data_IF_419303907101
#
_entry.id   IF_419303907101
#
_cell.length_a   1.000
_cell.length_b   1.000
_cell.length_c   1.000
_cell.angle_alpha   90.00
_cell.angle_beta   90.00
_cell.angle_gamma   90.00
#
_symmetry.space_group_name_H-M   'P 1'
#
loop_
_entity.id
_entity.type
_entity.pdbx_description
1 polymer ?
#
# COMPACT_ATOMS: atom_id res chain seq x y z
N UNK A 1 37.04 -29.95 15.99
CA UNK A 1 37.00 -28.62 14.61
C UNK A 1 35.99 -29.32 13.75
N UNK A 2 35.35 -28.71 12.91
CA UNK A 2 33.95 -29.25 12.73
C UNK A 2 34.37 -29.29 10.75
N UNK A 3 34.75 -30.53 10.20
CA UNK A 3 34.84 -30.34 9.14
C UNK A 3 33.65 -31.93 8.08
N UNK A 4 33.21 -31.04 7.01
CA UNK A 4 32.55 -31.64 6.61
C UNK A 4 32.86 -32.33 5.20
N UNK A 5 33.14 -33.48 4.85
CA UNK A 5 34.02 -33.86 3.70
C UNK A 5 32.26 -34.63 2.75
N UNK A 6 32.66 -34.01 1.20
CA UNK A 6 31.39 -34.74 0.41
C UNK A 6 32.35 -36.10 -0.23
N UNK A 7 31.87 -37.59 -0.12
CA UNK A 7 32.59 -38.66 -0.84
C UNK A 7 32.06 -38.55 -2.61
N UNK A 8 33.63 -38.68 -3.74
CA UNK A 8 33.10 -38.53 -4.96
C UNK A 8 32.81 -40.25 -4.96
N UNK A 9 31.62 -40.60 -5.07
CA UNK A 9 31.56 -42.09 -5.42
C UNK A 9 29.89 -41.96 -5.89
N UNK A 10 28.58 -42.11 -6.25
CA UNK A 10 27.75 -41.78 -6.85
C UNK A 10 26.61 -42.04 -6.03
N UNK A 11 26.31 -42.18 -4.64
CA UNK A 11 25.54 -41.53 -4.32
C UNK A 11 25.94 -40.30 -3.11
N UNK A 12 25.15 -39.87 -2.76
CA UNK A 12 25.39 -37.86 -2.28
C UNK A 12 25.51 -38.70 -0.88
N UNK A 13 26.39 -39.17 -0.02
CA UNK A 13 26.58 -39.32 1.46
C UNK A 13 27.15 -38.31 1.88
N UNK A 14 26.81 -37.06 2.91
CA UNK A 14 27.62 -36.57 3.53
C UNK A 14 28.46 -37.44 5.25
N UNK A 15 29.55 -37.05 4.94
CA UNK A 15 30.30 -38.09 6.47
C UNK A 15 30.31 -36.61 7.14
N UNK A 16 29.89 -36.91 8.47
CA UNK A 16 30.02 -35.63 9.32
C UNK A 16 30.89 -36.71 10.51
N UNK A 17 32.24 -35.87 10.87
CA UNK A 17 33.57 -36.58 11.68
C UNK A 17 33.40 -35.45 12.77
N UNK A 18 33.09 -35.79 14.37
CA UNK A 18 32.67 -35.53 15.05
C UNK A 18 34.10 -36.01 16.20
N UNK A 19 35.04 -34.66 16.71
CA UNK A 19 35.76 -34.64 17.92
C UNK A 19 34.84 -34.23 19.21
N UNK A 20 35.37 -35.10 19.71
CA UNK A 20 35.02 -34.36 21.41
C UNK A 20 36.05 -33.56 21.83
N UNK A 21 35.63 -32.58 22.86
CA UNK A 21 36.29 -31.67 23.42
C UNK A 21 37.91 -32.24 24.38
N UNK A 22 37.35 -33.62 24.79
CA UNK A 22 38.35 -34.48 25.48
C UNK A 22 38.59 -35.79 25.49
N UNK A 23 39.20 -36.75 25.40
CA UNK A 23 39.10 -38.13 24.66
C UNK A 23 38.73 -38.62 26.06
N UNK A 24 37.40 -39.68 25.67
CA UNK A 24 36.50 -40.27 26.36
C UNK A 24 37.13 -41.31 26.86
N UNK A 25 37.44 -41.54 28.39
CA UNK A 25 37.96 -42.89 28.97
C UNK A 25 36.96 -43.41 29.79
N UNK A 26 36.76 -44.47 30.37
CA UNK A 26 35.92 -45.70 30.32
C UNK A 26 34.99 -45.01 31.63
N UNK A 27 33.42 -44.73 31.52
CA UNK A 27 32.90 -44.23 32.72
C UNK A 27 32.40 -42.99 31.78
N UNK A 28 32.87 -41.73 31.27
CA UNK A 28 33.24 -40.05 31.20
C UNK A 28 31.76 -40.34 30.26
N UNK A 29 31.32 -39.48 30.53
CA UNK A 29 29.80 -38.91 29.49
C UNK A 29 30.32 -37.73 29.04
N UNK A 30 29.92 -37.30 28.21
CA UNK A 30 29.67 -36.37 27.42
C UNK A 30 28.78 -36.12 26.53
N UNK A 31 27.85 -34.63 26.28
CA UNK A 31 26.28 -34.14 26.42
C UNK A 31 26.92 -33.22 24.72
N UNK A 32 25.97 -33.59 23.88
CA UNK A 32 26.03 -32.70 22.58
C UNK A 32 24.88 -32.75 22.12
N UNK A 33 24.91 -31.48 21.02
CA UNK A 33 23.83 -31.63 20.44
C UNK A 33 24.09 -31.55 18.83
N UNK A 34 23.45 -31.90 17.61
CA UNK A 34 23.77 -31.97 16.33
C UNK A 34 22.59 -31.57 15.66
N UNK A 35 22.66 -30.34 14.40
CA UNK A 35 21.56 -30.63 14.12
C UNK A 35 21.39 -30.08 12.82
N UNK A 36 20.41 -30.84 11.75
CA UNK A 36 20.69 -30.41 10.35
C UNK A 36 19.85 -30.49 9.63
N UNK A 37 19.37 -29.42 8.39
CA UNK A 37 18.06 -29.37 7.64
C UNK A 37 18.40 -29.81 6.43
N UNK A 38 16.77 -30.53 5.99
CA UNK A 38 17.01 -31.38 5.07
C UNK A 38 15.63 -30.96 4.26
N UNK A 39 15.97 -31.22 2.74
CA UNK A 39 14.83 -30.37 1.98
C UNK A 39 13.57 -31.32 2.10
N UNK A 40 12.38 -30.25 2.29
CA UNK A 40 11.04 -31.28 3.04
C UNK A 40 10.36 -32.36 1.45
N UNK A 41 10.58 -32.08 0.74
CA UNK A 41 10.36 -32.64 -0.25
C UNK A 41 11.13 -34.27 -0.76
N UNK A 42 11.33 -34.69 0.01
CA UNK A 42 12.18 -35.83 0.09
C UNK A 42 11.55 -36.80 0.88
N UNK A 43 10.90 -36.10 2.10
CA UNK A 43 10.55 -36.78 3.64
C UNK A 43 9.28 -36.44 3.56
N UNK A 44 8.78 -35.89 2.69
CA UNK A 44 7.34 -35.32 2.99
C UNK A 44 6.51 -35.67 1.65
N UNK A 45 5.48 -37.07 1.97
CA UNK A 45 5.03 -36.97 0.68
C UNK A 45 3.30 -36.94 0.97
N UNK A 46 2.51 -36.30 -0.26
CA UNK A 46 1.06 -36.36 -0.03
C UNK A 46 0.17 -37.45 -0.89
N UNK A 47 -0.43 -37.67 -0.12
CA UNK A 47 -1.34 -38.89 -0.78
C UNK A 47 -2.96 -39.12 -0.55
N UNK A 48 -4.39 -38.96 -1.07
CA UNK A 48 -5.11 -39.63 -0.90
C UNK A 48 -5.77 -37.86 -0.02
N UNK A 49 -4.99 -36.62 -0.14
CA UNK A 49 -5.47 -35.68 0.93
C UNK A 49 -5.19 -35.91 2.11
N UNK A 50 -4.54 -36.47 2.49
CA UNK A 50 -3.10 -36.65 3.66
C UNK A 50 -1.88 -36.38 3.33
N UNK A 51 -1.37 -35.96 4.45
CA UNK A 51 0.27 -35.70 4.06
C UNK A 51 0.71 -37.43 5.13
N UNK A 52 2.23 -37.57 4.45
CA UNK A 52 2.73 -38.40 5.41
C UNK A 52 4.60 -37.76 5.44
N UNK A 53 4.99 -38.03 6.22
CA UNK A 53 6.20 -37.84 7.11
C UNK A 53 6.78 -39.40 6.94
N UNK A 54 7.68 -39.74 6.10
CA UNK A 54 8.55 -40.67 6.07
C UNK A 54 10.01 -40.94 6.31
N UNK A 55 10.38 -41.12 7.51
CA UNK A 55 12.28 -40.88 8.25
C UNK A 55 12.35 -41.77 8.51
N UNK A 56 13.94 -42.38 8.94
CA UNK A 56 14.14 -43.35 9.75
C UNK A 56 14.06 -42.96 11.24
N UNK A 57 13.87 -44.03 11.87
CA UNK A 57 13.23 -43.75 13.94
C UNK A 57 14.65 -43.80 14.03
N UNK A 58 15.71 -44.50 13.61
CA UNK A 58 17.34 -44.50 14.54
C UNK A 58 18.34 -43.14 14.12
N UNK A 59 19.02 -43.32 14.93
CA UNK A 59 20.16 -42.90 15.10
C UNK A 59 21.17 -43.00 13.94
N UNK A 60 21.99 -41.68 13.14
CA UNK A 60 22.20 -41.78 12.28
C UNK A 60 23.73 -41.94 12.46
N UNK A 61 24.18 -42.08 14.04
CA UNK A 61 25.69 -42.86 14.17
C UNK A 61 25.54 -44.44 13.84
N UNK A 62 26.84 -44.85 13.07
CA UNK A 62 26.67 -46.12 13.50
C UNK A 62 27.42 -47.13 14.65
N UNK A 63 26.70 -48.38 14.79
CA UNK A 63 27.01 -49.06 15.77
C UNK A 63 27.16 -48.60 17.18
N UNK A 64 25.97 -47.65 17.30
CA UNK A 64 25.54 -47.58 19.04
C UNK A 64 24.88 -47.98 19.29
N UNK A 65 25.25 -48.42 20.71
CA UNK A 65 23.56 -49.05 21.77
C UNK A 65 23.04 -47.97 22.41
N UNK A 66 21.60 -47.52 22.00
CA UNK A 66 21.13 -46.48 22.76
C UNK A 66 19.60 -47.01 24.17
N UNK A 67 20.01 -46.57 25.09
CA UNK A 67 19.26 -47.26 25.88
C UNK A 67 17.82 -46.51 25.92
N UNK A 68 17.77 -45.28 25.93
CA UNK A 68 16.47 -44.69 25.92
C UNK A 68 15.94 -44.18 23.82
N UNK A 69 15.70 -43.88 23.47
CA UNK A 69 16.03 -43.06 22.47
C UNK A 69 14.27 -42.15 22.24
N UNK A 70 14.50 -41.24 22.16
CA UNK A 70 13.15 -39.91 22.34
C UNK A 70 13.05 -39.77 21.16
N UNK A 71 11.76 -39.69 19.94
CA UNK A 71 11.75 -39.26 18.78
C UNK A 71 10.61 -38.03 19.19
N UNK A 72 10.70 -36.85 18.43
CA UNK A 72 9.72 -35.71 18.80
C UNK A 72 9.32 -35.57 17.15
N UNK A 73 8.03 -35.84 17.09
CA UNK A 73 7.96 -35.19 15.32
C UNK A 73 6.85 -34.22 15.68
N UNK A 74 7.69 -32.66 15.24
CA UNK A 74 6.88 -31.22 15.55
C UNK A 74 5.66 -31.12 14.02
N UNK A 75 4.99 -31.32 13.97
CA UNK A 75 4.11 -30.81 12.74
C UNK A 75 3.35 -29.41 13.15
N UNK A 76 2.98 -29.35 11.45
CA UNK A 76 2.65 -27.89 11.73
C UNK A 76 1.49 -27.62 11.98
N UNK A 77 0.98 -26.36 12.42
CA UNK A 77 -0.16 -25.73 13.22
C UNK A 77 -1.63 -26.18 12.40
N UNK A 78 -2.46 -26.38 12.76
CA UNK A 78 -3.33 -26.63 12.62
C UNK A 78 -3.99 -28.36 11.43
N UNK A 79 -2.37 -29.11 11.87
CA UNK A 79 -2.52 -30.40 11.50
C UNK A 79 -3.70 -31.39 12.71
N UNK A 80 -4.36 -31.79 11.76
CA UNK A 80 -5.53 -33.17 12.34
C UNK A 80 -5.23 -34.38 12.14
N UNK A 81 -6.20 -35.38 12.93
CA UNK A 81 -5.63 -36.77 12.49
C UNK A 81 -4.15 -37.55 12.45
N UNK A 82 -3.61 -37.24 13.47
CA UNK A 82 -2.28 -37.76 13.63
C UNK A 82 -2.31 -39.31 13.59
N UNK A 83 -1.75 -39.80 13.07
CA UNK A 83 -1.82 -41.54 12.90
C UNK A 83 0.01 -41.86 12.32
N UNK A 84 -0.21 -42.84 13.41
CA UNK A 84 1.31 -43.29 13.51
C UNK A 84 1.26 -45.05 12.68
N UNK A 85 2.47 -45.37 11.62
CA UNK A 85 2.65 -46.68 11.40
C UNK A 85 4.47 -46.94 11.47
N UNK A 86 4.59 -47.39 12.97
CA UNK A 86 5.94 -48.15 13.04
C UNK A 86 6.12 -49.12 13.13
N UNK A 87 7.41 -49.76 12.44
CA UNK A 87 7.45 -51.33 12.57
C UNK A 87 7.92 -51.85 13.77
N UNK A 88 7.57 -51.68 14.94
CA UNK A 88 7.69 -51.92 16.02
C UNK A 88 7.17 -51.20 17.07
N UNK A 89 7.00 -51.85 17.86
CA UNK A 89 6.36 -51.56 19.16
C UNK A 89 6.88 -50.27 20.09
N UNK A 90 5.98 -48.88 20.38
CA UNK A 90 6.90 -47.96 20.73
C UNK A 90 5.68 -47.35 21.67
N UNK A 91 6.36 -46.81 22.72
CA UNK A 91 5.06 -45.71 23.83
C UNK A 91 4.85 -44.28 22.94
N UNK A 92 3.68 -44.19 22.32
CA UNK A 92 3.17 -42.50 21.86
C UNK A 92 2.06 -42.31 22.92
N UNK A 93 2.30 -40.89 22.73
CA UNK A 93 1.97 -39.94 23.30
C UNK A 93 1.79 -38.45 22.71
N UNK A 94 1.16 -37.00 22.87
CA UNK A 94 0.65 -36.37 22.18
C UNK A 94 1.29 -35.16 23.17
N UNK A 95 2.04 -34.17 22.38
CA UNK A 95 2.32 -33.38 23.17
C UNK A 95 1.98 -31.57 22.28
N UNK A 96 1.84 -30.73 22.89
CA UNK A 96 1.57 -29.48 22.61
C UNK A 96 3.20 -28.35 22.86
N UNK A 97 3.43 -27.99 21.87
CA UNK A 97 4.73 -27.17 21.62
C UNK A 97 4.11 -25.50 21.07
N UNK A 98 4.97 -24.73 21.90
CA UNK A 98 4.55 -23.02 21.05
C UNK A 98 5.54 -22.76 21.04
N UNK A 99 5.82 -22.71 19.72
CA UNK A 99 6.59 -21.62 18.80
C UNK A 99 6.30 -19.79 18.37
N UNK A 100 7.25 -19.46 17.90
CA UNK A 100 7.26 -17.79 16.91
C UNK A 100 5.91 -18.18 16.00
N UNK A 101 5.08 -16.99 16.34
CA UNK A 101 3.85 -17.08 15.41
C UNK A 101 2.77 -18.43 15.05
N UNK A 102 2.55 -18.55 16.18
CA UNK A 102 1.35 -19.31 16.97
C UNK A 102 0.54 -18.80 17.51
N UNK A 103 -0.42 -19.52 17.35
CA UNK A 103 -2.16 -19.33 18.14
C UNK A 103 -2.42 -20.26 18.89
N UNK A 104 -2.70 -21.34 18.75
CA UNK A 104 -3.36 -22.66 19.07
C UNK A 104 -2.06 -23.62 19.74
N UNK A 105 -1.13 -23.74 19.03
CA UNK A 105 0.24 -23.82 19.11
C UNK A 105 0.54 -25.24 18.34
N UNK A 106 1.93 -25.95 18.45
CA UNK A 106 2.02 -27.12 17.18
C UNK A 106 1.86 -28.22 17.96
N UNK A 107 1.21 -29.66 17.03
CA UNK A 107 0.75 -30.80 18.01
C UNK A 107 2.44 -31.35 17.62
N UNK A 108 2.97 -32.26 18.48
CA UNK A 108 3.74 -32.62 18.58
C UNK A 108 3.73 -34.32 18.98
N UNK A 109 3.91 -35.33 18.10
CA UNK A 109 4.12 -36.26 18.37
C UNK A 109 5.33 -37.07 19.01
N UNK A 110 5.42 -38.07 20.29
CA UNK A 110 6.64 -38.13 21.12
C UNK A 110 6.32 -39.64 21.32
N UNK A 111 7.38 -40.08 20.85
CA UNK A 111 7.68 -42.21 20.12
C UNK A 111 8.63 -42.16 21.09
N UNK A 112 8.67 -42.99 22.46
CA UNK A 112 9.53 -43.19 23.04
C UNK A 112 9.82 -45.26 22.71
N UNK A 113 11.20 -45.38 22.56
CA UNK A 113 11.68 -46.87 22.66
C UNK A 113 12.56 -47.05 23.38
N UNK A 114 12.72 -47.92 24.47
CA UNK A 114 13.83 -48.29 25.29
C UNK A 114 14.51 -49.71 23.87
N UNK A 115 16.09 -49.16 24.01
CA UNK A 115 17.03 -50.22 24.01
C UNK A 115 16.99 -50.43 22.65
N UNK A 116 17.46 -49.51 21.79
CA UNK A 116 17.86 -49.19 20.37
C UNK A 116 19.26 -49.87 19.47
N UNK A 117 19.05 -50.72 19.05
CA UNK A 117 20.05 -51.20 18.38
C UNK A 117 20.09 -50.64 16.59
N UNK A 118 21.10 -50.77 16.24
CA UNK A 118 21.26 -49.99 14.66
C UNK A 118 20.49 -50.87 13.76
N UNK A 119 19.78 -52.29 13.51
CA UNK A 119 18.81 -52.93 13.27
C UNK A 119 17.31 -52.29 13.40
N UNK A 120 17.22 -51.37 14.38
CA UNK A 120 15.72 -50.97 14.67
C UNK A 120 15.69 -49.55 13.52
N UNK A 121 16.91 -49.27 13.21
CA UNK A 121 16.90 -47.86 12.37
C UNK A 121 15.80 -48.13 11.08
N UNK A 122 14.62 -48.12 10.70
CA UNK A 122 13.69 -48.52 9.98
C UNK A 122 12.97 -47.45 9.94
N UNK A 123 12.62 -47.45 8.25
CA UNK A 123 11.44 -46.27 8.68
C UNK A 123 10.58 -46.52 8.90
N UNK A 124 9.58 -44.91 9.41
CA UNK A 124 8.51 -45.04 10.33
C UNK A 124 7.66 -43.74 9.90
N UNK A 125 6.41 -44.35 9.62
CA UNK A 125 5.56 -43.24 8.99
C UNK A 125 4.90 -42.36 10.01
N UNK A 126 4.37 -41.12 9.50
CA UNK A 126 3.30 -40.29 10.67
C UNK A 126 2.33 -39.55 9.04
N UNK A 127 1.05 -40.18 9.48
CA UNK A 127 -0.01 -39.90 8.46
C UNK A 127 -0.39 -38.46 9.40
N UNK A 128 -1.12 -37.28 8.80
CA UNK A 128 -1.60 -35.92 9.25
C UNK A 128 -2.40 -35.65 7.97
N UNK A 129 -3.49 -34.42 8.47
CA UNK A 129 -4.67 -34.49 7.56
C UNK A 129 -4.13 -32.89 8.35
N UNK A 130 -3.81 -31.60 6.89
CA UNK A 130 -3.46 -30.48 7.08
C UNK A 130 -4.03 -29.65 6.08
N UNK A 131 -4.39 -28.58 6.11
CA UNK A 131 -5.56 -27.68 5.69
C UNK A 131 -4.34 -26.48 4.50
N UNK A 132 -3.95 -26.50 3.26
CA UNK A 132 -2.99 -25.20 3.10
C UNK A 132 -3.86 -23.57 3.62
N UNK A 133 -5.11 -23.88 3.64
CA UNK A 133 -5.70 -22.18 4.49
C UNK A 133 -4.96 -22.28 5.56
N UNK A 134 -4.57 -23.35 5.97
CA UNK A 134 -3.79 -22.83 7.35
C UNK A 134 -2.81 -22.31 7.85
N UNK A 135 -1.83 -22.35 6.51
CA UNK A 135 -0.85 -21.81 5.97
C UNK A 135 -0.99 -20.14 6.30
N UNK A 136 -1.94 -19.52 5.96
CA UNK A 136 -2.50 -18.39 5.70
C UNK A 136 -2.51 -17.45 7.02
N UNK A 137 -2.95 -18.26 7.97
CA UNK A 137 -3.37 -17.63 9.27
C UNK A 137 -2.01 -16.82 10.35
N UNK A 138 -0.77 -17.16 9.65
CA UNK A 138 0.21 -16.60 9.85
C UNK A 138 0.58 -15.47 9.71
N UNK A 139 1.03 -15.72 8.10
CA UNK A 139 1.14 -14.22 7.61
C UNK A 139 -0.59 -13.27 8.05
N UNK A 140 -1.14 -13.41 8.30
CA UNK A 140 -2.98 -12.86 8.37
C UNK A 140 -2.57 -12.26 9.59
N UNK A 141 -1.93 -13.05 11.02
CA UNK A 141 -1.97 -12.61 12.08
C UNK A 141 -0.72 -11.13 12.10
N UNK A 142 0.26 -11.19 11.79
CA UNK A 142 1.23 -10.06 11.04
C UNK A 142 0.54 -8.97 10.57
N UNK A 143 -0.40 -9.12 9.54
CA UNK A 143 -1.08 -8.07 9.01
C UNK A 143 -2.44 -7.67 9.71
N UNK A 144 -3.00 -8.14 10.56
CA UNK A 144 -3.98 -7.87 11.69
C UNK A 144 -3.38 -6.89 12.89
N UNK A 145 -2.35 -7.27 13.28
CA UNK A 145 -1.52 -6.86 14.26
C UNK A 145 -0.83 -5.28 14.20
N UNK A 146 -0.43 -5.49 12.61
CA UNK A 146 0.06 -3.83 12.26
C UNK A 146 -1.31 -3.24 12.08
N UNK A 147 -2.49 -3.75 11.39
CA UNK A 147 -3.61 -3.14 11.44
C UNK A 147 -4.22 -2.15 12.34
N UNK A 148 -4.44 -3.40 13.11
CA UNK A 148 -4.87 -2.32 14.40
C UNK A 148 -4.24 -1.36 15.33
N UNK A 149 -2.60 -1.45 15.23
CA UNK A 149 -1.44 -0.46 15.36
C UNK A 149 -2.15 0.63 14.47
N UNK A 150 -2.64 1.09 13.32
CA UNK A 150 -2.64 1.49 12.02
C UNK A 150 -3.98 2.39 12.83
N UNK A 151 -5.40 1.39 13.39
CA UNK A 151 -6.15 1.66 13.86
C UNK A 151 -6.10 2.93 15.04
N UNK A 152 -5.57 2.26 16.00
CA UNK A 152 -5.43 2.52 17.08
C UNK A 152 -4.34 4.21 17.25
N UNK A 153 -3.54 4.50 15.74
CA UNK A 153 -3.17 5.67 15.17
C UNK A 153 -4.00 6.90 14.97
N UNK A 154 -5.35 6.13 14.35
CA UNK A 154 -6.20 6.81 13.71
C UNK A 154 -7.02 7.90 14.19
N UNK A 155 -7.54 6.69 15.85
CA UNK A 155 -8.49 6.98 16.91
C UNK A 155 -7.48 7.86 17.59
N UNK A 156 -6.02 7.45 18.28
CA UNK A 156 -5.84 8.81 18.76
C UNK A 156 -5.38 9.74 17.91
N UNK A 157 -5.34 10.24 16.83
CA UNK A 157 -5.56 11.23 16.33
C UNK A 157 -6.72 12.06 15.89
N UNK A 158 -8.28 11.42 16.11
CA UNK A 158 -9.54 11.31 15.67
C UNK A 158 -9.60 12.06 17.48
N UNK A 159 -8.97 11.70 18.36
CA UNK A 159 -9.38 12.47 19.41
C UNK A 159 -8.73 13.51 20.39
N UNK A 160 -9.93 14.28 19.82
CA UNK A 160 -9.58 15.53 19.97
C UNK A 160 -9.76 15.66 22.12
N UNK A 161 -8.23 15.35 22.62
CA UNK A 161 -7.50 15.61 24.17
C UNK A 161 -7.33 17.26 24.38
N UNK A 162 -8.34 17.99 23.87
CA UNK A 162 -7.88 19.20 23.85
C UNK A 162 -8.72 19.68 25.53
N UNK A 163 -7.62 19.87 26.39
CA UNK A 163 -8.63 20.60 27.73
C UNK A 163 -9.07 21.96 28.00
N UNK A 164 -9.06 22.80 26.97
CA UNK A 164 -9.60 24.43 26.66
C UNK A 164 -9.91 24.44 25.30
N UNK A 165 -11.19 24.07 25.19
CA UNK A 165 -12.15 25.02 23.87
C UNK A 165 -11.59 26.24 23.68
N UNK A 166 -11.47 27.13 24.88
CA UNK A 166 -11.81 28.34 24.45
C UNK A 166 -10.41 29.00 24.61
N UNK A 167 -9.15 28.77 24.55
CA UNK A 167 -7.85 29.36 24.17
C UNK A 167 -7.81 30.10 23.03
N UNK A 168 -6.97 31.24 22.61
CA UNK A 168 -7.33 31.83 21.94
C UNK A 168 -6.23 31.07 20.88
N UNK A 169 -5.50 30.19 21.00
CA UNK A 169 -5.26 29.42 20.08
C UNK A 169 -5.55 28.56 19.48
N UNK A 170 -6.78 27.58 19.77
CA UNK A 170 -7.47 26.84 19.40
C UNK A 170 -8.39 27.52 18.66
N UNK A 171 -8.96 28.88 18.89
CA UNK A 171 -10.05 29.59 18.38
C UNK A 171 -9.24 29.78 16.88
N UNK A 172 -7.99 30.67 17.25
CA UNK A 172 -7.24 30.97 15.61
C UNK A 172 -6.93 29.78 14.83
N UNK A 173 -6.71 28.54 15.46
CA UNK A 173 -6.70 27.32 14.88
C UNK A 173 -8.24 27.24 13.81
N UNK A 174 -9.61 27.14 14.03
CA UNK A 174 -10.52 26.95 13.99
C UNK A 174 -11.51 28.30 12.90
N UNK A 175 -10.96 29.08 12.90
CA UNK A 175 -10.78 30.20 12.00
C UNK A 175 -10.22 30.20 10.94
N UNK A 176 -8.86 29.48 11.15
CA UNK A 176 -8.01 29.78 10.09
C UNK A 176 -8.55 28.42 9.11
N UNK A 177 -8.96 27.29 9.87
CA UNK A 177 -9.43 26.04 8.90
C UNK A 177 -10.58 26.14 8.06
N UNK A 178 -11.69 27.06 9.04
CA UNK A 178 -12.74 27.74 8.13
C UNK A 178 -12.25 28.70 6.97
N UNK A 179 -11.55 29.21 7.12
CA UNK A 179 -11.22 30.09 6.38
C UNK A 179 -10.17 28.85 4.98
N UNK A 180 -9.33 28.09 5.39
CA UNK A 180 -8.86 27.34 4.55
C UNK A 180 -10.14 26.55 3.55
N UNK A 181 -11.57 25.79 4.34
CA UNK A 181 -12.24 25.60 3.57
C UNK A 181 -12.98 26.24 2.15
N UNK A 182 -13.00 27.55 3.08
CA UNK A 182 -13.23 28.90 2.02
C UNK A 182 -12.41 29.31 0.84
N UNK A 183 -11.27 29.30 0.80
CA UNK A 183 -10.45 29.08 -0.13
C UNK A 183 -10.05 28.15 -1.18
N UNK A 184 -10.42 26.59 -0.49
CA UNK A 184 -10.70 25.72 -1.26
C UNK A 184 -11.97 26.26 -2.24
N UNK A 185 -13.15 26.28 -1.97
CA UNK A 185 -14.27 26.47 -2.47
C UNK A 185 -13.99 27.59 -3.34
N UNK A 186 -12.98 28.59 -2.90
CA UNK A 186 -12.85 29.47 -4.07
C UNK A 186 -11.94 28.85 -5.38
N UNK A 187 -11.25 28.44 -4.86
CA UNK A 187 -10.20 27.70 -5.95
C UNK A 187 -11.07 26.58 -6.93
N UNK A 188 -12.13 25.80 -6.08
CA UNK A 188 -12.75 24.70 -6.79
C UNK A 188 -13.51 25.63 -8.18
N UNK A 189 -14.13 27.30 -8.04
CA UNK A 189 -14.92 27.79 -8.45
C UNK A 189 -13.72 28.77 -9.77
N UNK A 190 -12.80 28.59 -9.26
CA UNK A 190 -11.33 29.44 -10.05
C UNK A 190 -11.52 27.97 -11.35
N UNK A 191 -10.83 27.04 -11.03
CA UNK A 191 -10.78 25.63 -11.86
C UNK A 191 -12.16 25.61 -13.15
N UNK A 192 -13.31 25.87 -12.43
CA UNK A 192 -14.17 25.87 -13.13
C UNK A 192 -14.30 26.87 -14.50
N UNK A 193 -13.93 27.97 -13.83
CA UNK A 193 -13.84 29.18 -14.97
C UNK A 193 -12.75 28.79 -15.60
N UNK A 194 -11.46 28.53 -15.30
CA UNK A 194 -10.89 27.93 -16.23
C UNK A 194 -11.06 26.43 -17.06
N UNK A 195 -11.73 25.78 -16.84
CA UNK A 195 -12.28 25.21 -17.65
C UNK A 195 -13.73 25.60 -18.38
N UNK A 196 -13.92 26.51 -18.66
CA UNK A 196 -14.99 26.93 -19.44
C UNK A 196 -14.30 27.88 -20.36
N UNK A 197 -12.81 28.71 -20.18
CA UNK A 197 -12.00 29.09 -21.11
C UNK A 197 -11.56 27.46 -21.72
N UNK A 198 -11.18 27.06 -21.57
CA UNK A 198 -10.89 25.94 -22.24
C UNK A 198 -11.74 25.34 -23.68
N UNK A 199 -12.95 25.29 -22.86
CA UNK A 199 -14.48 24.99 -24.03
C UNK A 199 -14.52 25.93 -24.99
N UNK A 200 -14.12 27.22 -24.40
CA UNK A 200 -14.55 28.49 -25.59
C UNK A 200 -13.52 28.45 -26.43
N UNK A 201 -12.08 28.30 -26.33
CA UNK A 201 -11.19 28.39 -27.19
C UNK A 201 -11.08 26.62 -28.16
N UNK A 202 -11.40 25.94 -27.52
CA UNK A 202 -11.85 25.00 -28.75
C UNK A 202 -12.90 24.81 -29.73
N UNK A 203 -13.90 25.60 -29.02
CA UNK A 203 -14.79 26.30 -29.90
C UNK A 203 -14.54 27.27 -30.79
N UNK A 204 -13.32 28.04 -30.66
CA UNK A 204 -12.57 28.73 -31.76
C UNK A 204 -11.91 28.13 -32.35
N UNK A 205 -11.46 26.72 -31.99
CA UNK A 205 -10.99 26.38 -33.10
C UNK A 205 -11.37 25.09 -34.63
N UNK A 206 -12.32 24.76 -33.31
CA UNK A 206 -13.41 24.10 -34.52
C UNK A 206 -14.51 25.21 -35.44
N UNK A 207 -14.71 26.60 -35.20
CA UNK A 207 -14.74 27.94 -35.89
C UNK A 207 -14.32 27.91 -36.98
N UNK A 208 -12.60 27.98 -36.88
CA UNK A 208 -11.60 27.91 -37.93
C UNK A 208 -11.82 26.48 -38.86
N UNK A 209 -12.03 25.34 -38.25
CA UNK A 209 -12.37 24.17 -39.18
C UNK A 209 -13.44 24.07 -39.94
N UNK A 210 -15.15 24.76 -39.23
CA UNK A 210 -15.84 23.75 -39.73
C UNK A 210 -16.68 25.40 -40.37
N UNK A 211 -16.16 26.16 -40.34
CA UNK A 211 -16.57 27.89 -40.63
C UNK A 211 -18.32 28.29 -40.03
N UNK A 212 -18.85 27.28 -38.78
CA UNK A 212 -20.25 27.06 -38.38
C UNK A 212 -20.17 28.50 -37.27
N UNK A 213 -20.41 29.70 -37.53
CA UNK A 213 -20.79 30.76 -36.56
C UNK A 213 -21.47 30.61 -36.10
N UNK A 214 -22.79 29.91 -36.06
CA UNK A 214 -23.65 30.21 -35.15
C UNK A 214 -23.55 29.06 -34.31
N UNK A 215 -23.17 28.01 -34.11
CA UNK A 215 -22.24 27.05 -33.22
C UNK A 215 -21.50 27.87 -32.41
N UNK A 216 -20.61 28.78 -32.45
CA UNK A 216 -19.50 29.31 -31.68
C UNK A 216 -20.38 30.45 -31.24
N UNK A 217 -21.03 31.23 -31.72
CA UNK A 217 -22.29 32.46 -30.81
C UNK A 217 -23.11 31.76 -29.78
N UNK A 218 -23.39 30.76 -30.22
CA UNK A 218 -24.07 29.64 -29.02
C UNK A 218 -23.20 29.25 -28.25
N UNK A 219 -21.80 28.74 -28.26
CA UNK A 219 -20.96 28.43 -27.13
C UNK A 219 -20.73 29.76 -26.08
N UNK A 220 -20.83 30.69 -27.21
CA UNK A 220 -20.53 32.23 -26.33
C UNK A 220 -21.31 32.88 -25.49
N UNK A 221 -22.56 32.43 -25.53
CA UNK A 221 -23.43 32.68 -25.01
C UNK A 221 -23.61 31.43 -23.84
N UNK A 222 -23.45 30.38 -23.88
CA UNK A 222 -23.31 29.63 -23.04
C UNK A 222 -22.57 29.79 -21.60
N UNK A 223 -21.45 29.99 -22.39
CA UNK A 223 -20.39 30.36 -21.52
C UNK A 223 -20.22 31.99 -20.63
N UNK A 224 -20.99 33.37 -21.67
CA UNK A 224 -21.21 34.16 -20.95
C UNK A 224 -22.28 33.98 -19.68
N UNK A 225 -23.22 32.77 -19.82
CA UNK A 225 -24.13 32.67 -18.94
C UNK A 225 -23.48 32.07 -17.26
N UNK A 226 -22.24 30.56 -17.56
CA UNK A 226 -21.70 30.29 -16.72
C UNK A 226 -20.54 31.22 -15.66
N UNK A 227 -20.27 31.95 -16.54
CA UNK A 227 -19.66 32.96 -16.09
C UNK A 227 -20.23 34.10 -15.14
N UNK A 228 -21.58 34.21 -15.25
CA UNK A 228 -22.46 34.85 -14.90
C UNK A 228 -22.98 34.54 -13.04
N UNK A 229 -23.09 33.00 -13.14
CA UNK A 229 -23.63 32.02 -12.50
C UNK A 229 -22.43 32.00 -11.74
N UNK A 230 -20.91 31.59 -12.19
CA UNK A 230 -19.92 31.55 -10.92
C UNK A 230 -19.17 32.97 -10.07
N UNK A 231 -19.96 33.75 -10.79
CA UNK A 231 -19.70 35.35 -10.37
C UNK A 231 -20.78 35.45 -9.22
N UNK A 232 -21.85 34.82 -9.57
CA UNK A 232 -22.57 35.08 -8.12
C UNK A 232 -22.44 34.24 -7.28
N UNK A 233 -22.06 32.66 -7.58
CA UNK A 233 -21.46 31.93 -5.92
C UNK A 233 -20.24 32.86 -5.40
N UNK A 234 -19.60 32.96 -5.81
CA UNK A 234 -17.82 33.88 -5.43
C UNK A 234 -17.91 34.95 -4.87
N UNK A 235 -19.28 35.76 -4.92
CA UNK A 235 -19.87 36.94 -4.41
C UNK A 235 -19.61 37.40 -2.80
N UNK A 236 -20.24 35.89 -2.03
CA UNK A 236 -21.02 35.52 -0.94
C UNK A 236 -19.84 34.77 -0.34
N UNK A 237 -18.68 34.53 -0.76
CA UNK A 237 -17.53 33.40 -0.35
C UNK A 237 -16.47 34.67 -0.11
N UNK A 238 -16.46 35.71 -1.37
CA UNK A 238 -15.36 36.52 -0.85
C UNK A 238 -15.89 37.42 0.52
N UNK A 239 -17.48 37.89 0.36
CA UNK A 239 -17.83 38.40 1.34
C UNK A 239 -17.32 37.48 3.19
N UNK A 240 -17.77 36.51 3.27
CA UNK A 240 -17.47 35.68 3.88
C UNK A 240 -15.54 35.61 4.43
N UNK A 241 -14.45 35.92 3.12
CA UNK A 241 -13.20 35.72 3.68
C UNK A 241 -12.81 37.11 3.78
N UNK A 242 -13.94 38.19 3.83
CA UNK A 242 -13.72 39.42 3.67
C UNK A 242 -13.38 40.04 5.45
N UNK A 243 -14.52 39.43 5.81
CA UNK A 243 -15.12 39.58 7.44
C UNK A 243 -14.07 38.88 8.27
N UNK A 244 -13.39 37.95 8.16
CA UNK A 244 -12.74 36.87 8.99
C UNK A 244 -11.03 37.94 9.06
N UNK A 245 -11.37 38.31 10.53
CA UNK A 245 -9.41 38.72 10.50
C UNK A 245 -8.42 38.15 10.62
N UNK A 246 -8.24 37.00 9.94
CA UNK A 246 -7.20 36.31 9.51
C UNK A 246 -6.99 36.09 8.31
N UNK A 247 -7.31 36.73 7.70
CA UNK A 247 -7.45 36.50 5.86
C UNK A 247 -6.54 37.78 5.60
N UNK A 248 -6.23 38.82 6.56
CA UNK A 248 -5.27 39.91 6.04
C UNK A 248 -4.07 39.75 4.93
N UNK A 249 -3.34 38.79 5.06
CA UNK A 249 -2.53 38.17 4.38
C UNK A 249 -2.88 37.55 2.89
N UNK A 250 -3.82 36.71 3.14
CA UNK A 250 -4.66 36.10 1.79
C UNK A 250 -5.41 37.12 0.82
N UNK A 251 -6.03 37.68 1.58
CA UNK A 251 -7.26 39.12 0.66
C UNK A 251 -6.84 39.24 -0.53
N UNK A 252 -5.12 40.37 -0.78
CA UNK A 252 -4.97 41.12 -1.30
C UNK A 252 -4.35 40.31 -2.82
N UNK A 253 -3.83 39.11 -2.52
CA UNK A 253 -3.66 38.22 -3.11
C UNK A 253 -4.81 37.48 -3.97
N UNK A 254 -6.21 37.25 -3.05
CA UNK A 254 -7.19 36.93 -3.47
C UNK A 254 -8.07 37.93 -4.63
N UNK A 255 -8.19 39.14 -4.27
CA UNK A 255 -8.82 40.05 -4.71
C UNK A 255 -7.93 40.26 -6.31
N UNK A 256 -6.36 40.37 -6.23
CA UNK A 256 -5.50 40.40 -7.05
C UNK A 256 -6.46 39.14 -8.45
N UNK A 257 -5.96 38.18 -7.75
CA UNK A 257 -6.74 36.92 -8.30
C UNK A 257 -8.27 37.18 -9.16
N UNK A 258 -8.71 37.92 -8.44
CA UNK A 258 -10.71 37.69 -8.60
C UNK A 258 -10.49 38.89 -10.04
N UNK A 259 -9.49 39.94 -9.92
CA UNK A 259 -9.48 41.10 -10.83
C UNK A 259 -9.31 40.51 -12.31
N UNK A 260 -7.64 39.45 -11.81
CA UNK A 260 -7.10 39.13 -13.29
C UNK A 260 -7.80 38.15 -13.67
N UNK A 261 -8.77 37.49 -13.05
CA UNK A 261 -9.40 36.72 -13.83
C UNK A 261 -11.17 37.54 -14.58
N UNK A 262 -11.59 38.27 -14.13
CA UNK A 262 -12.16 39.12 -15.58
C UNK A 262 -11.43 39.93 -16.27
N UNK A 263 -10.06 40.14 -15.79
CA UNK A 263 -9.57 40.94 -16.67
C UNK A 263 -9.36 39.90 -18.13
N UNK A 264 -9.20 38.56 -17.79
CA UNK A 264 -8.96 37.58 -18.80
C UNK A 264 -10.21 37.18 -19.36
N UNK A 265 -11.71 37.05 -18.57
CA UNK A 265 -12.83 36.93 -19.13
C UNK A 265 -13.05 37.71 -20.18
N UNK A 266 -12.75 39.04 -19.77
CA UNK A 266 -13.00 40.45 -21.02
C UNK A 266 -12.28 40.24 -22.30
N UNK A 267 -10.89 39.98 -21.72
CA UNK A 267 -10.17 39.67 -23.22
C UNK A 267 -10.67 38.53 -24.10
N UNK A 268 -10.75 37.40 -23.43
CA UNK A 268 -11.54 36.32 -24.07
C UNK A 268 -12.67 36.40 -24.47
N UNK A 269 -13.60 37.10 -24.19
CA UNK A 269 -14.60 37.30 -25.05
C UNK A 269 -14.83 38.26 -26.15
N UNK A 270 -13.78 39.39 -26.07
CA UNK A 270 -13.59 40.11 -26.97
C UNK A 270 -12.51 39.56 -28.02
N UNK A 271 -11.84 38.97 -27.66
CA UNK A 271 -11.49 38.04 -28.89
C UNK A 271 -12.20 36.99 -29.93
N UNK A 272 -13.42 36.51 -29.34
CA UNK A 272 -14.50 35.94 -29.68
C UNK A 272 -15.40 36.36 -30.55
N UNK A 273 -15.56 37.49 -29.96
CA UNK A 273 -16.26 38.82 -30.61
C UNK A 273 -15.54 38.92 -32.23
N UNK A 274 -14.27 39.63 -32.03
CA UNK A 274 -13.21 39.58 -33.15
C UNK A 274 -13.27 38.71 -34.20
N UNK A 275 -13.17 37.34 -33.84
CA UNK A 275 -12.96 36.17 -34.36
C UNK A 275 -14.47 35.98 -35.52
N UNK A 276 -15.56 35.93 -34.82
CA UNK A 276 -16.66 35.88 -35.23
C UNK A 276 -17.09 36.66 -36.04
N UNK A 277 -16.99 37.82 -36.06
CA UNK A 277 -17.46 39.10 -36.78
C UNK A 277 -16.09 39.07 -38.11
N UNK A 278 -14.81 38.64 -37.96
CA UNK A 278 -13.95 38.43 -38.83
C UNK A 278 -14.45 37.01 -40.20
N UNK A 279 -15.07 36.09 -39.47
CA UNK A 279 -15.53 35.11 -40.10
C UNK A 279 -16.81 35.48 -41.08
N UNK A 280 -17.64 36.35 -40.21
CA UNK A 280 -18.85 36.69 -41.30
C UNK A 280 -18.34 37.36 -41.92
N UNK A 281 -17.21 38.51 -41.78
CA UNK A 281 -16.98 39.15 -43.02
C UNK A 281 -16.21 38.64 -44.06
N UNK A 282 -16.13 37.36 -43.74
CA UNK A 282 -14.85 36.54 -45.20
C UNK A 282 -13.69 36.89 -45.24
N UNK A 283 -13.15 37.77 -44.38
CA UNK A 283 -11.98 38.23 -44.02
C UNK A 283 -10.75 37.36 -44.32
N UNK A 284 -9.71 37.51 -45.02
CA UNK A 284 -8.57 36.44 -45.35
C UNK A 284 -7.92 36.35 -44.16
N UNK A 285 -7.88 34.35 -43.65
CA UNK A 285 -7.46 34.34 -42.51
C UNK A 285 -5.88 34.72 -42.12
N UNK A 286 -5.16 34.90 -43.22
CA UNK A 286 -3.75 35.61 -42.73
C UNK A 286 -3.79 36.81 -41.78
N UNK A 287 -5.23 38.06 -42.25
CA UNK A 287 -5.14 39.38 -41.53
C UNK A 287 -5.96 38.91 -39.96
N UNK A 288 -6.57 38.02 -40.33
CA UNK A 288 -7.06 37.57 -38.83
C UNK A 288 -6.53 37.06 -37.87
N UNK A 289 -5.44 36.33 -38.44
CA UNK A 289 -4.52 35.74 -37.32
C UNK A 289 -3.81 36.70 -36.42
N UNK A 290 -3.27 37.68 -37.97
CA UNK A 290 -2.07 38.75 -37.42
C UNK A 290 -2.54 39.33 -36.09
N UNK A 291 -4.00 39.81 -36.56
CA UNK A 291 -5.01 40.60 -35.49
C UNK A 291 -4.86 40.20 -33.83
N UNK A 292 -5.29 39.00 -33.98
CA UNK A 292 -5.74 38.01 -32.89
C UNK A 292 -4.14 37.44 -32.39
N UNK A 293 -3.14 37.57 -32.98
CA UNK A 293 -2.19 37.23 -32.61
C UNK A 293 -1.19 37.89 -31.03
N UNK A 294 -1.47 38.95 -31.31
CA UNK A 294 -1.24 40.10 -29.70
C UNK A 294 -2.63 40.06 -28.99
N UNK A 295 -3.66 39.22 -28.89
CA UNK A 295 -4.72 39.09 -28.12
C UNK A 295 -4.37 37.55 -27.50
N UNK A 296 -3.90 36.60 -28.29
CA UNK A 296 -3.69 35.17 -27.68
C UNK A 296 -2.71 35.91 -26.61
N UNK A 297 -1.50 36.14 -27.24
CA UNK A 297 0.00 35.97 -26.40
C UNK A 297 -0.76 36.74 -24.56
N UNK A 298 -1.31 37.71 -24.69
CA UNK A 298 -2.07 38.40 -24.09
C UNK A 298 -2.86 38.05 -22.98
N UNK A 299 -4.24 37.00 -23.58
CA UNK A 299 -4.48 35.90 -22.97
C UNK A 299 -3.61 35.08 -22.57
N UNK A 300 -3.06 34.54 -23.03
CA UNK A 300 -2.08 33.63 -22.38
C UNK A 300 -1.06 33.49 -21.53
N UNK A 301 -0.72 35.17 -21.10
CA UNK A 301 0.41 35.65 -20.21
C UNK A 301 -1.05 35.57 -18.84
N UNK A 302 -1.85 36.24 -19.23
CA UNK A 302 -2.96 36.75 -18.09
C UNK A 302 -3.47 35.18 -17.60
N UNK A 303 -3.43 33.85 -18.21
CA UNK A 303 -3.68 32.40 -17.50
C UNK A 303 -2.82 31.84 -17.02
N UNK A 304 -1.38 32.21 -17.56
CA UNK A 304 -0.16 31.84 -16.79
C UNK A 304 -0.25 32.66 -15.54
N UNK A 305 -0.58 33.96 -14.90
CA UNK A 305 -1.23 34.42 -14.09
C UNK A 305 -1.58 33.76 -12.58
N UNK A 306 -3.11 33.78 -13.20
CA UNK A 306 -3.96 33.38 -12.44
C UNK A 306 -3.54 32.08 -12.39
N UNK A 307 -3.19 30.97 -13.08
CA UNK A 307 -2.61 29.84 -12.71
C UNK A 307 -1.53 29.84 -11.77
N UNK A 308 -0.33 30.58 -11.76
CA UNK A 308 0.68 30.74 -10.91
C UNK A 308 -0.10 31.64 -9.49
N UNK A 309 -0.74 32.46 -9.40
CA UNK A 309 -1.80 32.77 -8.01
C UNK A 309 -2.51 31.91 -7.33
N UNK A 310 -3.37 30.90 -8.18
CA UNK A 310 -3.88 29.67 -8.02
C UNK A 310 -3.08 28.84 -6.83
N UNK A 311 -2.09 28.22 -7.90
CA UNK A 311 -0.78 27.42 -7.22
C UNK A 311 -0.16 28.10 -5.96
N UNK A 312 -0.09 29.17 -5.39
CA UNK A 312 0.40 29.83 -4.52
C UNK A 312 -0.82 30.08 -3.45
N UNK A 313 -1.92 30.29 -3.75
CA UNK A 313 -2.90 29.99 -2.63
C UNK A 313 -3.25 28.70 -2.33
N UNK A 314 -2.57 27.31 -2.88
CA UNK A 314 -3.01 26.10 -2.59
C UNK A 314 -1.59 25.21 -2.06
N UNK A 315 -0.71 26.47 -1.36
CA UNK A 315 0.19 25.84 -0.96
C UNK A 315 0.21 26.39 0.67
N UNK A 316 -0.35 27.69 0.83
CA UNK A 316 -0.61 28.18 1.88
C UNK A 316 -1.93 27.67 2.74
#
# INVERSE_FOLDING_TARGET
MLNAFTCPTILLQTQLEIEPRFPLFGGWQTTFTIGYGLPLQDFVFSADGKRFLNITFGSPMEEILIEKLIVKVVLPEGSKDIDVSAPFPTNQWQEVKYSHLDIAGRPVLVLEKPDVIPEHNLHFQVYYKFNNISLLIEPMMLITGFFLLFVACIAYMHTDMSISKNSPSYLAKLQWDEVQATVQQIQGIFHQCLAVHDKLETSLHDLSRTGDAKSCKAARKAADAQFKELAKELKPLLLSVQSSPQSYQIWPKLDDLVAKERELQDKLMARHATVVDSVEKKQRGQDIENRISSQQQKIAALRQEVESLLEYLSEI
#
